data_IF_175971202861
#
_entry.id   IF_175971202861
#
_cell.length_a   1.000
_cell.length_b   1.000
_cell.length_c   1.000
_cell.angle_alpha   90.00
_cell.angle_beta   90.00
_cell.angle_gamma   90.00
#
_symmetry.space_group_name_H-M   'P 1'
#
loop_
_entity.id
_entity.type
_entity.pdbx_description
1 polymer ?
#
# COMPACT_ATOMS: atom_id res chain seq x y z
N UNK A 1 7.92 13.02 -18.68
CA UNK A 1 8.49 13.04 -17.09
C UNK A 1 7.12 12.27 -16.53
N UNK A 2 5.73 12.04 -16.87
CA UNK A 2 4.99 10.64 -16.44
C UNK A 2 5.42 9.69 -16.76
N UNK A 3 6.53 9.48 -17.62
CA UNK A 3 6.90 7.42 -18.00
C UNK A 3 8.05 7.26 -16.93
N UNK A 4 8.54 8.32 -16.24
CA UNK A 4 9.69 8.46 -15.15
C UNK A 4 9.51 8.44 -13.93
N UNK A 5 8.02 8.83 -13.57
CA UNK A 5 7.02 8.87 -12.25
C UNK A 5 7.06 7.28 -12.84
N UNK A 6 6.37 6.77 -13.39
CA UNK A 6 5.50 5.38 -14.17
C UNK A 6 6.70 4.25 -13.77
N UNK A 7 7.78 4.70 -14.35
CA UNK A 7 9.16 3.78 -13.72
C UNK A 7 9.57 3.68 -12.75
N UNK A 8 9.48 4.54 -11.72
CA UNK A 8 10.22 4.91 -10.62
C UNK A 8 8.77 3.99 -9.85
N UNK A 9 7.34 4.57 -9.91
CA UNK A 9 6.72 3.78 -9.12
C UNK A 9 6.80 2.20 -9.68
N UNK A 10 7.40 1.92 -10.80
CA UNK A 10 7.19 0.01 -11.01
C UNK A 10 8.39 -0.69 -10.15
N UNK A 11 9.69 0.57 -9.96
CA UNK A 11 11.16 -0.15 -9.41
C UNK A 11 10.62 -0.41 -8.00
N UNK A 12 9.53 0.84 -7.59
CA UNK A 12 9.56 0.60 -6.00
C UNK A 12 8.30 -0.29 -5.85
N UNK A 13 7.43 -0.63 -6.15
CA UNK A 13 6.96 -1.45 -6.43
C UNK A 13 7.62 -3.14 -6.69
N UNK A 14 8.41 -3.08 -7.16
CA UNK A 14 9.45 -4.58 -7.12
C UNK A 14 10.02 -4.86 -5.88
N UNK A 15 10.70 -3.04 -5.40
CA UNK A 15 11.59 -3.58 -4.05
C UNK A 15 10.70 -3.81 -3.29
N UNK A 16 9.38 -3.34 -2.91
CA UNK A 16 8.61 -4.00 -1.92
C UNK A 16 8.00 -5.39 -2.18
N UNK A 17 7.86 -5.77 -3.39
CA UNK A 17 7.85 -7.25 -3.58
C UNK A 17 8.75 -8.11 -3.03
N UNK A 18 9.90 -7.52 -3.38
CA UNK A 18 11.31 -8.74 -3.09
C UNK A 18 10.97 -8.70 -1.84
N UNK A 19 10.63 -7.83 -0.82
CA UNK A 19 11.43 -7.48 0.66
C UNK A 19 9.79 -8.26 1.25
N UNK A 20 8.87 -8.61 0.59
CA UNK A 20 7.69 -9.41 0.94
C UNK A 20 7.87 -11.13 0.95
N UNK A 21 8.51 -11.48 -0.19
CA UNK A 21 9.22 -12.88 -0.39
C UNK A 21 10.21 -13.07 0.18
N UNK A 22 11.24 -12.20 0.94
CA UNK A 22 12.40 -12.03 1.59
C UNK A 22 11.50 -12.45 3.27
N UNK A 23 10.90 -11.55 3.31
CA UNK A 23 9.97 -11.85 4.86
C UNK A 23 9.22 -12.72 4.94
N UNK A 24 8.83 -13.68 4.21
CA UNK A 24 8.33 -15.13 3.39
C UNK A 24 8.83 -16.24 4.05
N UNK A 25 10.21 -16.42 3.14
CA UNK A 25 11.27 -17.10 3.34
C UNK A 25 12.56 -16.79 4.90
N UNK A 26 11.78 -15.89 5.57
CA UNK A 26 12.11 -15.58 7.07
C UNK A 26 11.40 -15.85 8.18
N UNK A 27 10.54 -16.64 7.56
CA UNK A 27 9.44 -17.37 8.35
C UNK A 27 8.14 -15.54 9.02
N UNK A 28 8.13 -14.91 8.40
CA UNK A 28 7.29 -13.97 8.78
C UNK A 28 6.08 -13.49 8.82
N UNK A 29 5.40 -13.49 9.32
CA UNK A 29 3.87 -13.69 9.03
C UNK A 29 3.43 -12.48 7.77
N UNK A 30 2.60 -12.98 7.00
CA UNK A 30 2.48 -12.35 5.96
C UNK A 30 1.44 -10.90 6.55
N UNK A 31 0.65 -11.25 7.62
CA UNK A 31 -0.16 -10.31 8.20
C UNK A 31 0.64 -8.91 8.81
N UNK A 32 1.86 -9.63 9.86
CA UNK A 32 2.47 -8.69 10.23
C UNK A 32 3.47 -7.27 8.97
N UNK A 33 3.78 -8.20 7.97
CA UNK A 33 4.05 -7.41 7.07
C UNK A 33 3.41 -6.64 6.69
N UNK A 34 2.25 -6.81 6.34
CA UNK A 34 1.12 -5.68 5.82
C UNK A 34 0.89 -5.19 6.36
N UNK A 35 0.61 -4.94 8.11
CA UNK A 35 0.67 -3.74 8.69
C UNK A 35 1.99 -3.08 8.79
N UNK A 36 3.30 -3.66 8.73
CA UNK A 36 4.72 -2.43 9.03
C UNK A 36 4.52 -1.97 7.47
N UNK A 37 4.05 -2.57 6.10
CA UNK A 37 3.89 -2.05 5.18
C UNK A 37 2.81 -0.61 5.13
N UNK A 38 1.82 -0.87 5.35
CA UNK A 38 0.68 0.05 5.73
C UNK A 38 1.37 1.16 6.50
N UNK A 39 1.42 1.28 7.66
CA UNK A 39 2.30 2.27 8.52
C UNK A 39 3.61 2.73 8.31
N UNK A 40 4.36 2.11 7.37
CA UNK A 40 5.68 2.84 6.59
C UNK A 40 4.86 3.63 5.71
N UNK A 41 3.87 3.27 4.66
CA UNK A 41 2.98 4.04 3.66
C UNK A 41 2.80 4.89 4.25
N UNK A 42 1.65 5.25 5.58
CA UNK A 42 1.15 6.39 5.86
C UNK A 42 2.15 7.07 6.43
N UNK A 43 3.09 6.90 7.08
CA UNK A 43 4.40 7.26 7.58
C UNK A 43 5.29 8.70 6.63
N UNK A 44 5.29 7.80 5.24
CA UNK A 44 5.99 8.55 4.37
C UNK A 44 5.15 9.46 3.74
N UNK A 45 3.54 9.20 3.33
CA UNK A 45 2.95 10.37 3.15
C UNK A 45 2.45 11.44 3.84
N UNK A 46 2.97 11.23 5.27
CA UNK A 46 2.65 12.54 6.46
C UNK A 46 3.54 13.29 5.97
N UNK A 47 5.20 12.55 5.88
CA UNK A 47 6.35 13.73 6.22
C UNK A 47 6.21 14.31 4.73
N UNK A 48 5.58 14.16 3.23
CA UNK A 48 5.70 14.82 2.42
C UNK A 48 4.40 15.20 2.11
N UNK A 49 3.04 15.09 2.56
CA UNK A 49 2.00 15.71 2.31
C UNK A 49 1.31 16.21 3.45
N UNK A 50 1.62 16.00 5.09
CA UNK A 50 0.95 16.71 6.07
C UNK A 50 0.15 15.60 6.53
N UNK A 51 0.35 15.56 8.20
CA UNK A 51 -1.12 14.71 8.90
C UNK A 51 -2.81 14.94 8.28
N UNK A 52 -3.19 16.29 8.16
CA UNK A 52 -4.36 16.70 7.68
C UNK A 52 -4.75 16.11 6.55
N UNK A 53 -3.83 16.19 5.23
CA UNK A 53 -4.29 15.81 3.84
C UNK A 53 -4.16 14.25 3.85
N UNK A 54 -3.32 13.57 4.94
CA UNK A 54 -3.25 12.64 5.02
C UNK A 54 -4.57 11.57 5.76
N UNK A 55 -5.08 12.64 6.76
CA UNK A 55 -5.96 11.92 7.28
C UNK A 55 -7.48 11.74 6.55
N UNK A 56 -7.35 13.48 5.84
CA UNK A 56 -8.42 13.20 4.90
C UNK A 56 -8.29 11.81 3.52
N UNK A 57 -7.53 11.84 2.84
CA UNK A 57 -7.23 10.34 2.56
C UNK A 57 -7.53 9.07 2.89
N UNK A 58 -7.10 9.18 3.81
CA UNK A 58 -7.83 7.38 5.11
C UNK A 58 -8.84 7.59 5.41
N UNK A 59 -9.43 8.62 5.61
CA UNK A 59 -11.09 8.72 5.87
C UNK A 59 -11.75 8.36 4.53
N UNK A 60 -11.77 8.42 3.57
CA UNK A 60 -12.31 7.77 2.06
C UNK A 60 -12.00 6.37 1.81
N UNK A 61 -11.46 5.99 2.36
CA UNK A 61 -10.99 4.39 2.56
C UNK A 61 -12.02 3.27 3.11
N UNK A 62 -12.42 3.30 4.34
CA UNK A 62 -13.49 2.88 5.04
C UNK A 62 -14.82 2.27 3.58
N UNK A 63 -15.23 3.43 3.43
CA UNK A 63 -16.83 3.46 2.04
C UNK A 63 -15.69 2.59 0.90
N UNK A 64 -14.61 2.24 -0.21
CA UNK A 64 -13.78 1.58 -0.67
C UNK A 64 -13.73 0.52 -0.31
N UNK A 65 -13.46 0.32 0.93
CA UNK A 65 -13.31 -1.07 1.46
C UNK A 65 -14.42 -2.01 1.18
N UNK A 66 -15.47 -1.56 1.45
CA UNK A 66 -16.98 -1.63 1.64
C UNK A 66 -17.81 -2.02 0.65
N UNK A 67 -17.14 -0.88 -0.28
CA UNK A 67 -17.67 -1.57 -1.77
C UNK A 67 -16.85 -2.16 -2.32
N UNK A 68 -15.76 -2.99 -2.22
CA UNK A 68 -15.19 -3.85 -2.54
C UNK A 68 -14.40 -3.66 -3.35
N UNK A 69 -13.71 -2.20 -3.50
CA UNK A 69 -12.70 -2.13 -3.99
C UNK A 69 -11.28 -2.59 -3.95
N UNK A 70 -10.84 -3.28 -3.31
CA UNK A 70 -10.08 -3.97 -2.29
C UNK A 70 -9.95 -5.44 -2.24
N UNK A 71 -10.97 -5.99 -2.60
CA UNK A 71 -11.72 -7.32 -1.94
C UNK A 71 -11.22 -7.99 -3.66
N UNK A 72 -10.15 -8.60 -4.24
CA UNK A 72 -9.95 -9.87 -5.35
C UNK A 72 -10.59 -11.17 -5.26
N UNK A 73 -12.10 -10.60 -5.83
CA UNK A 73 -12.85 -11.87 -5.12
C UNK A 73 -14.61 -11.60 -5.93
N UNK A 74 -14.77 -10.28 -5.62
CA UNK A 74 -15.94 -9.65 -6.38
C UNK A 74 -15.87 -10.46 -8.23
N UNK A 75 -16.10 -11.38 -8.16
CA UNK A 75 -17.26 -11.53 -9.29
C UNK A 75 -18.51 -11.19 -9.67
N UNK A 76 -18.36 -10.42 -10.20
CA UNK A 76 -19.76 -9.47 -10.88
C UNK A 76 -20.35 -10.29 -11.19
N UNK A 77 -21.57 -10.35 -10.23
CA UNK A 77 -23.34 -11.09 -9.55
C UNK A 77 -24.20 -10.31 -10.13
#
# INVERSE_FOLDING_TARGET
MADADREERQVALEYVAGAWNDAEDDGVATLALAHASLFAAITSLVDHHGETAVAELIASLPERIQSGDYTLGRSLQ
#
